data_IF_969286009662
#
_entry.id   IF_969286009662
#
_cell.length_a   1.000
_cell.length_b   1.000
_cell.length_c   1.000
_cell.angle_alpha   90.00
_cell.angle_beta   90.00
_cell.angle_gamma   90.00
#
_symmetry.space_group_name_H-M   'P 1'
#
loop_
_entity.id
_entity.type
_entity.pdbx_description
1 polymer ?
#
# COMPACT_ATOMS: atom_id res chain seq x y z
N UNK A 1 -1.59 20.16 -21.06
CA UNK A 1 -1.15 18.83 -20.65
C UNK A 1 -0.11 18.52 -19.57
N UNK A 2 -0.14 19.10 -17.99
CA UNK A 2 1.89 18.93 -17.62
C UNK A 2 1.96 17.14 -17.58
N UNK A 3 3.19 16.94 -17.19
CA UNK A 3 3.31 15.48 -16.84
C UNK A 3 2.81 14.76 -15.93
N UNK A 4 2.35 15.51 -15.14
CA UNK A 4 1.49 15.35 -13.28
C UNK A 4 0.41 14.70 -13.98
N UNK A 5 0.10 15.81 -14.59
CA UNK A 5 -1.89 15.33 -15.14
C UNK A 5 -1.80 13.94 -16.10
N UNK A 6 -0.87 13.72 -16.60
CA UNK A 6 -0.71 12.71 -17.71
C UNK A 6 -0.57 11.31 -16.70
N UNK A 7 0.37 10.91 -15.51
CA UNK A 7 0.29 10.33 -14.35
C UNK A 7 -0.95 10.44 -14.06
N UNK A 8 -1.91 11.23 -12.92
CA UNK A 8 -2.97 11.65 -12.56
C UNK A 8 -3.62 11.26 -13.40
N UNK A 9 -3.89 11.11 -14.44
CA UNK A 9 -4.64 10.79 -15.75
C UNK A 9 -4.88 9.04 -16.68
N UNK A 10 -3.50 9.04 -16.22
CA UNK A 10 -2.70 7.13 -16.76
C UNK A 10 -3.71 5.96 -16.40
N UNK A 11 -4.21 5.62 -17.40
CA UNK A 11 -5.29 4.00 -16.77
C UNK A 11 -4.29 3.25 -16.76
N UNK A 12 -2.87 3.48 -17.17
CA UNK A 12 -2.01 1.90 -17.14
C UNK A 12 -1.14 2.73 -15.83
N UNK A 13 -1.02 1.67 -14.64
CA UNK A 13 -0.59 1.61 -13.85
C UNK A 13 0.82 1.48 -13.44
N UNK A 14 1.05 0.21 -14.51
CA UNK A 14 2.75 -0.52 -14.87
C UNK A 14 3.31 0.28 -16.17
N UNK A 15 2.84 1.69 -16.05
CA UNK A 15 4.10 2.66 -16.88
C UNK A 15 5.19 3.05 -15.86
N UNK A 16 6.25 2.99 -16.24
CA UNK A 16 7.24 3.72 -15.41
C UNK A 16 7.21 4.66 -15.20
N UNK A 17 7.57 5.78 -14.19
CA UNK A 17 7.78 7.08 -14.28
C UNK A 17 8.90 7.16 -13.07
N UNK A 18 9.57 8.91 -13.92
CA UNK A 18 10.56 9.27 -12.49
C UNK A 18 9.63 8.87 -11.08
N UNK A 19 10.35 8.46 -10.14
CA UNK A 19 10.55 8.17 -8.85
C UNK A 19 10.09 9.63 -7.97
N UNK A 20 10.71 10.55 -8.37
CA UNK A 20 10.11 12.12 -7.82
C UNK A 20 8.82 12.39 -8.87
N UNK A 21 8.54 12.57 -9.87
CA UNK A 21 7.55 12.63 -10.55
C UNK A 21 6.51 12.27 -10.03
N UNK A 22 6.12 10.80 -9.57
CA UNK A 22 5.24 9.99 -9.05
C UNK A 22 4.84 10.44 -7.77
N UNK A 23 6.25 10.85 -6.98
CA UNK A 23 5.99 11.48 -5.40
C UNK A 23 4.96 12.63 -5.75
N UNK A 24 5.28 13.36 -6.91
CA UNK A 24 4.61 14.97 -6.81
C UNK A 24 3.56 14.55 -7.42
N UNK A 25 2.73 13.57 -7.88
CA UNK A 25 1.66 13.59 -8.56
C UNK A 25 0.62 13.08 -7.53
N UNK A 26 1.43 12.17 -6.96
CA UNK A 26 0.69 11.57 -5.85
C UNK A 26 0.67 13.26 -4.50
N UNK A 27 1.10 13.90 -4.21
CA UNK A 27 1.13 15.05 -3.46
C UNK A 27 1.30 14.64 -1.71
N UNK A 28 2.34 13.16 -1.66
CA UNK A 28 2.64 13.11 -0.18
C UNK A 28 3.30 14.39 0.35
N UNK A 29 2.74 14.60 1.74
CA UNK A 29 3.11 15.45 2.73
C UNK A 29 4.55 15.40 2.69
N UNK A 30 5.37 16.64 2.84
CA UNK A 30 6.85 16.47 3.09
C UNK A 30 7.96 15.70 3.92
N UNK A 31 6.74 15.28 5.15
CA UNK A 31 7.59 14.27 5.67
C UNK A 31 7.62 12.97 5.46
N UNK A 32 6.56 12.70 4.75
CA UNK A 32 6.48 11.15 4.56
C UNK A 32 7.18 11.15 3.45
N UNK A 33 6.56 12.32 2.15
CA UNK A 33 7.54 12.02 0.94
C UNK A 33 9.45 12.22 1.47
N UNK A 34 9.43 12.75 1.98
CA UNK A 34 11.41 12.46 2.14
C UNK A 34 11.39 11.36 2.44
N UNK A 35 10.68 10.48 3.35
CA UNK A 35 10.73 9.41 4.00
C UNK A 35 10.73 8.22 2.92
N UNK A 36 9.73 8.24 1.67
CA UNK A 36 9.68 7.29 0.95
C UNK A 36 11.02 7.38 -0.18
N UNK A 37 11.41 8.95 -0.27
CA UNK A 37 12.56 8.90 -1.33
C UNK A 37 13.81 8.46 -1.06
N UNK A 38 13.82 8.84 0.51
CA UNK A 38 14.94 8.33 1.21
C UNK A 38 14.96 6.55 1.08
N UNK A 39 13.66 5.72 1.12
CA UNK A 39 13.50 4.60 0.76
C UNK A 39 14.04 3.96 -0.56
N UNK A 40 13.43 4.71 -1.46
CA UNK A 40 13.88 4.45 -3.26
C UNK A 40 15.38 4.75 -3.42
N UNK A 41 16.28 5.90 -2.90
CA UNK A 41 17.19 5.87 -3.33
C UNK A 41 17.99 5.15 -2.42
N UNK A 42 18.19 4.43 -1.12
CA UNK A 42 18.43 3.68 -0.43
C UNK A 42 18.43 2.33 -1.54
N UNK A 43 17.06 2.19 -2.00
CA UNK A 43 17.03 0.68 -3.70
C UNK A 43 17.79 0.38 -4.87
N UNK A 44 18.20 1.93 -5.02
CA UNK A 44 18.66 2.18 -6.22
C UNK A 44 17.57 2.51 -7.41
N UNK A 45 16.15 2.65 -6.71
CA UNK A 45 15.07 2.99 -7.64
C UNK A 45 14.75 4.63 -7.99
N UNK A 46 15.24 4.44 -9.34
CA UNK A 46 15.20 5.77 -10.07
C UNK A 46 13.55 6.30 -10.74
N UNK A 47 12.80 4.71 -10.85
CA UNK A 47 11.75 4.49 -11.85
C UNK A 47 11.32 4.16 -11.46
N UNK A 48 9.63 4.16 -11.01
CA UNK A 48 8.61 2.88 -10.46
C UNK A 48 7.02 3.45 -11.20
N UNK A 49 6.80 2.41 -11.22
CA UNK A 49 4.92 2.32 -11.92
C UNK A 49 4.53 3.01 -10.37
N UNK A 50 2.89 3.47 -10.69
CA UNK A 50 2.51 3.64 -9.80
C UNK A 50 1.53 2.40 -8.75
N UNK A 51 1.73 1.03 -9.47
CA UNK A 51 1.13 -0.57 -8.83
C UNK A 51 2.39 -0.64 -8.30
N UNK A 52 3.72 -0.05 -8.20
CA UNK A 52 5.06 -0.53 -7.83
C UNK A 52 4.88 0.31 -6.33
N UNK A 53 4.79 1.47 -6.73
CA UNK A 53 4.34 2.73 -5.50
C UNK A 53 3.50 2.00 -4.58
N UNK A 54 2.29 1.84 -5.01
CA UNK A 54 1.17 1.19 -3.97
C UNK A 54 1.73 0.19 -3.14
N UNK A 55 2.34 -0.80 -4.01
CA UNK A 55 3.21 -1.92 -3.28
C UNK A 55 4.24 -1.55 -2.20
N UNK A 56 4.62 -0.69 -2.29
CA UNK A 56 5.24 0.27 -1.00
C UNK A 56 4.88 0.12 0.66
N UNK A 57 3.33 0.23 0.74
CA UNK A 57 2.22 0.61 1.32
C UNK A 57 1.53 -0.54 1.88
N UNK A 58 0.99 -1.37 0.48
CA UNK A 58 -0.09 -2.24 0.57
C UNK A 58 0.19 -3.57 -0.17
N UNK A 59 0.50 -4.77 0.13
CA UNK A 59 0.84 -5.69 -0.98
C UNK A 59 -0.15 -5.55 -1.93
N UNK A 60 -0.17 -6.47 -3.22
CA UNK A 60 -1.08 -6.77 -4.21
C UNK A 60 -2.40 -7.08 -3.62
N UNK A 61 -3.22 -6.87 -4.29
CA UNK A 61 -4.86 -7.67 -3.84
C UNK A 61 -4.61 -8.50 -4.44
N UNK A 62 -3.80 -9.09 -5.21
CA UNK A 62 -4.15 -10.38 -5.69
C UNK A 62 -2.99 -11.45 -4.66
N UNK A 63 -1.82 -11.04 -4.20
CA UNK A 63 -1.03 -11.64 -3.62
C UNK A 63 -1.56 -12.52 -2.78
N UNK A 64 -1.32 -14.24 -2.78
CA UNK A 64 -1.83 -14.65 -1.80
C UNK A 64 -1.00 -14.35 -0.44
N UNK A 65 -1.80 -14.38 0.29
CA UNK A 65 -0.62 -14.26 1.78
C UNK A 65 -1.67 -15.12 2.34
N UNK A 66 -0.41 -16.47 2.55
CA UNK A 66 -1.33 -17.48 3.29
C UNK A 66 -1.66 -17.50 5.13
N UNK A 67 -0.86 -16.64 5.47
CA UNK A 67 -0.43 -16.55 7.13
C UNK A 67 -1.03 -15.03 7.65
N UNK A 68 -2.03 -14.94 8.16
CA UNK A 68 -2.45 -14.04 8.99
C UNK A 68 -1.53 -13.10 9.66
N UNK A 69 -0.34 -13.27 10.44
CA UNK A 69 0.85 -12.60 11.00
C UNK A 69 1.83 -12.53 9.80
N UNK A 70 1.52 -12.83 8.65
CA UNK A 70 2.62 -12.55 7.90
C UNK A 70 2.40 -11.22 7.23
N UNK A 71 1.38 -10.52 6.73
CA UNK A 71 0.68 -9.68 6.03
C UNK A 71 1.55 -8.17 6.34
N UNK A 72 1.77 -7.99 7.01
CA UNK A 72 2.71 -6.35 7.67
C UNK A 72 4.05 -6.62 7.49
N UNK A 73 5.05 -8.02 7.16
CA UNK A 73 6.23 -8.73 6.53
C UNK A 73 6.34 -8.03 5.41
N UNK A 74 4.70 -8.10 4.30
CA UNK A 74 4.99 -8.05 3.21
C UNK A 74 4.56 -6.38 2.83
N UNK A 75 4.59 -5.66 3.77
CA UNK A 75 4.83 -3.85 3.46
C UNK A 75 6.39 -3.70 3.87
N UNK A 76 6.70 -3.25 2.62
CA UNK A 76 8.41 -2.91 2.31
C UNK A 76 8.54 -1.38 3.17
N UNK A 77 7.74 -0.42 3.08
CA UNK A 77 7.65 0.71 3.96
C UNK A 77 7.82 0.70 5.04
N UNK A 78 7.82 -0.34 5.85
CA UNK A 78 7.48 -0.53 7.41
C UNK A 78 8.65 -1.23 7.64
N UNK A 79 9.71 -2.07 6.70
CA UNK A 79 11.33 -2.30 6.97
C UNK A 79 12.06 -1.08 7.36
N UNK A 80 12.16 0.42 7.22
CA UNK A 80 12.55 1.36 7.50
C UNK A 80 11.91 1.44 9.14
N UNK A 81 13.26 1.65 9.91
CA UNK A 81 12.75 2.08 11.50
C UNK A 81 12.01 3.80 11.50
N UNK A 82 12.46 4.59 10.35
CA UNK A 82 12.13 5.84 10.87
C UNK A 82 10.61 6.69 10.18
N UNK A 83 10.11 4.70 9.79
CA UNK A 83 8.67 5.06 9.05
C UNK A 83 8.08 4.63 9.96
N UNK A 84 7.22 5.25 10.90
CA UNK A 84 6.77 5.05 11.98
C UNK A 84 4.91 4.71 11.75
N UNK A 85 4.53 4.58 12.59
CA UNK A 85 3.03 4.08 12.50
C UNK A 85 2.18 5.42 11.97
N UNK A 86 2.23 5.93 12.54
CA UNK A 86 1.46 7.63 11.94
C UNK A 86 2.25 8.59 10.42
N UNK A 87 3.21 8.03 10.41
CA UNK A 87 3.72 8.32 8.69
C UNK A 87 3.39 7.42 8.06
N UNK A 88 2.90 6.29 8.40
CA UNK A 88 2.50 5.17 7.74
C UNK A 88 0.84 5.32 7.07
N UNK A 89 0.31 5.82 8.86
CA UNK A 89 -1.35 6.15 8.09
C UNK A 89 -1.48 7.30 7.59
N UNK A 90 -0.46 8.26 7.92
CA UNK A 90 -0.72 9.38 6.88
C UNK A 90 -0.24 9.22 5.00
N UNK A 91 -0.06 8.16 4.77
CA UNK A 91 0.57 7.81 3.80
C UNK A 91 -0.64 7.08 3.29
N UNK A 92 -1.05 6.54 3.95
CA UNK A 92 -2.27 5.18 3.45
C UNK A 92 -4.06 6.78 3.27
N UNK A 93 -3.44 7.74 4.08
CA UNK A 93 -4.60 8.43 3.78
C UNK A 93 -4.46 9.32 2.88
N UNK A 94 -3.24 9.96 2.58
CA UNK A 94 -2.77 10.51 0.91
C UNK A 94 -3.02 9.76 -0.19
N UNK A 95 -2.41 8.12 -0.47
CA UNK A 95 -3.16 7.51 -1.09
C UNK A 95 -4.51 7.78 -1.61
N UNK A 96 -5.32 7.51 -0.65
CA UNK A 96 -6.65 7.15 -0.64
C UNK A 96 -7.53 8.07 -1.33
N UNK A 97 -6.78 9.60 -0.62
CA UNK A 97 -7.44 10.90 -1.12
C UNK A 97 -6.88 11.35 -2.29
N UNK A 98 -5.68 10.62 -2.96
CA UNK A 98 -5.16 11.29 -4.31
C UNK A 98 -6.35 11.35 -5.09
N UNK A 99 -5.85 12.50 -5.69
CA UNK A 99 -6.94 12.78 -7.23
C UNK A 99 -6.29 11.99 -8.52
N UNK A 100 -5.98 10.75 -8.68
CA UNK A 100 -5.79 10.20 -9.95
C UNK A 100 -7.12 9.32 -10.55
N UNK A 101 -6.69 8.58 -11.45
CA UNK A 101 -7.35 7.99 -12.45
C UNK A 101 -8.01 6.95 -12.04
N UNK A 102 -9.48 6.55 -12.67
CA UNK A 102 -10.32 5.07 -12.29
C UNK A 102 -9.28 3.89 -12.01
N UNK A 103 -8.33 3.86 -12.59
CA UNK A 103 -7.18 2.04 -12.53
C UNK A 103 -6.82 2.75 -11.43
N UNK A 104 -6.46 3.40 -11.07
CA UNK A 104 -5.46 3.91 -9.43
C UNK A 104 -6.53 3.54 -8.40
N UNK A 105 -7.81 4.58 -8.31
CA UNK A 105 -8.69 4.47 -7.43
C UNK A 105 -9.27 2.94 -7.57
N UNK A 106 -9.25 2.20 -8.32
CA UNK A 106 -10.23 0.80 -8.41
C UNK A 106 -8.94 -0.29 -7.74
N UNK A 107 -7.40 0.11 -7.94
CA UNK A 107 -6.61 -0.89 -7.47
C UNK A 107 -6.66 -0.66 -6.15
N UNK A 108 -6.08 0.26 -5.77
CA UNK A 108 -6.13 0.97 -4.23
C UNK A 108 -6.83 0.44 -3.18
N UNK A 109 -8.79 0.87 -3.62
CA UNK A 109 -9.59 0.35 -2.99
C UNK A 109 -9.98 -1.07 -2.66
N UNK A 110 -9.24 -2.36 -3.74
CA UNK A 110 -8.68 -3.07 -4.06
C UNK A 110 -7.71 -3.71 -2.43
N UNK A 111 -6.67 -2.99 -2.28
CA UNK A 111 -5.81 -3.45 -1.66
C UNK A 111 -6.01 -3.08 0.12
N UNK A 112 -7.25 -1.57 0.14
CA UNK A 112 -7.66 -1.32 1.26
C UNK A 112 -9.01 -1.90 1.78
N UNK A 113 -9.62 -2.97 0.76
CA UNK A 113 -10.99 -3.97 1.15
C UNK A 113 -10.09 -5.17 1.63
N UNK A 114 -8.66 -5.21 1.05
CA UNK A 114 -7.68 -6.92 1.18
C UNK A 114 -7.05 -6.67 3.03
N UNK A 115 -7.02 -5.26 3.18
CA UNK A 115 -6.33 -4.52 4.45
C UNK A 115 -7.69 -4.48 5.82
N UNK A 116 -8.72 -4.08 5.15
CA UNK A 116 -9.68 -4.06 6.09
C UNK A 116 -10.43 -5.72 6.43
N UNK A 117 -10.53 -6.73 5.51
CA UNK A 117 -10.81 -8.06 5.86
C UNK A 117 -9.77 -8.51 6.63
N UNK A 118 -8.38 -8.14 6.78
CA UNK A 118 -6.91 -8.69 7.43
C UNK A 118 -7.09 -8.28 8.89
N UNK A 119 -7.86 -7.00 9.30
CA UNK A 119 -7.69 -6.41 10.39
C UNK A 119 -9.08 -6.93 11.23
N UNK A 120 -10.18 -6.81 10.49
CA UNK A 120 -11.56 -7.95 11.33
C UNK A 120 -10.94 -9.28 11.27
N UNK A 121 -10.28 -10.15 10.69
CA UNK A 121 -9.81 -11.57 11.29
C UNK A 121 -9.05 -11.49 12.62
N UNK A 122 -8.33 -10.41 12.59
CA UNK A 122 -7.34 -10.09 13.64
C UNK A 122 -8.14 -10.04 15.02
N UNK A 123 -9.13 -9.19 14.85
CA UNK A 123 -10.70 -9.03 16.02
C UNK A 123 -10.48 -9.67 17.05
N UNK A 124 -10.08 -9.49 17.84
CA UNK A 124 -10.57 -10.60 19.22
C UNK A 124 -11.97 -11.45 19.27
N UNK A 125 -12.96 -10.67 18.84
CA UNK A 125 -13.98 -11.87 18.59
C UNK A 125 -14.00 -12.77 17.69
N UNK A 126 -13.17 -12.21 16.65
CA UNK A 126 -12.93 -13.71 15.28
C UNK A 126 -11.67 -14.55 15.60
N UNK A 127 -10.82 -14.49 16.29
CA UNK A 127 -9.86 -15.16 16.60
C UNK A 127 -10.15 -16.18 17.32
N UNK A 128 -11.56 -15.63 18.28
CA UNK A 128 -12.19 -17.01 19.24
C UNK A 128 -13.26 -17.62 18.38
N UNK A 129 -13.83 -17.56 17.55
CA UNK A 129 -14.83 -18.32 16.61
C UNK A 129 -14.06 -19.02 15.57
N UNK A 130 -12.65 -18.60 15.11
CA UNK A 130 -11.59 -19.82 14.52
C UNK A 130 -11.30 -20.82 15.03
N UNK A 131 -11.09 -20.62 16.66
CA UNK A 131 -10.28 -21.89 17.03
C UNK A 131 -11.58 -22.63 17.43
N UNK A 132 -12.80 -21.92 18.02
CA UNK A 132 -13.75 -23.03 18.32
C UNK A 132 -14.19 -23.58 17.29
N UNK A 133 -14.32 -23.11 16.16
CA UNK A 133 -14.22 -23.96 14.82
C UNK A 133 -13.51 -25.11 14.33
N UNK A 134 -12.01 -24.69 14.52
CA UNK A 134 -11.24 -25.49 13.99
C UNK A 134 -10.97 -26.79 15.38
N UNK A 135 -11.62 -26.54 16.44
CA UNK A 135 -11.85 -27.54 17.46
C UNK A 135 -12.97 -28.67 17.10
N UNK A 136 -13.88 -28.11 16.10
CA UNK A 136 -15.40 -28.86 15.88
C UNK A 136 -14.84 -29.85 14.90
N UNK A 137 -14.11 -29.33 13.89
CA UNK A 137 -13.12 -29.87 12.85
C UNK A 137 -12.54 -31.26 13.02
N UNK A 138 -11.50 -30.91 14.08
CA UNK A 138 -10.86 -31.82 14.12
C UNK A 138 -11.21 -33.06 16.05
N UNK A 139 -12.42 -33.59 15.71
CA UNK A 139 -13.55 -34.14 16.23
C UNK A 139 -14.14 -35.08 15.58
#
# INVERSE_FOLDING_TARGET
>A
MTTIEIIRNGNNLDVRWPSQLLLDAVGFRARVRSRVEDYLKERGMEELSLRELMGLFLPSASEPIAEFSAFWLHVPILRQPQFGPYLYDSALLTLTDSDMGLAFSSEWASRICKLKLYELREAPANKRLQRTAKKRRDR
#
